data_IF_457263915530
#
_entry.id   IF_457263915530
#
_cell.length_a   1.000
_cell.length_b   1.000
_cell.length_c   1.000
_cell.angle_alpha   90.00
_cell.angle_beta   90.00
_cell.angle_gamma   90.00
#
_symmetry.space_group_name_H-M   'P 1'
#
loop_
_entity.id
_entity.type
_entity.pdbx_description
1 polymer ?
#
# COMPACT_ATOMS: atom_id res chain seq x y z
N UNK A 1 37.94 9.18 -16.02
CA UNK A 1 37.92 9.89 -15.96
C UNK A 1 37.31 10.22 -14.25
N UNK A 2 37.41 10.78 -13.25
CA UNK A 2 37.31 10.29 -12.10
C UNK A 2 35.34 11.07 -12.29
N UNK A 3 34.44 10.62 -11.77
CA UNK A 3 33.33 11.18 -12.02
C UNK A 3 32.57 12.81 -10.77
N UNK A 4 32.92 13.65 -10.77
CA UNK A 4 32.74 14.79 -10.14
C UNK A 4 31.81 15.03 -9.47
N UNK A 5 31.84 14.46 -8.01
CA UNK A 5 30.31 14.14 -7.49
C UNK A 5 30.03 15.37 -6.71
N UNK A 6 30.62 16.39 -6.72
CA UNK A 6 30.36 17.82 -6.06
C UNK A 6 29.17 18.60 -7.08
N UNK A 7 28.94 17.93 -8.32
CA UNK A 7 28.32 18.93 -9.15
C UNK A 7 26.79 18.33 -9.38
N UNK A 8 25.73 19.09 -9.80
CA UNK A 8 23.97 18.58 -9.55
C UNK A 8 24.85 16.99 -10.79
N UNK A 9 23.69 16.27 -10.10
CA UNK A 9 23.72 14.80 -10.55
C UNK A 9 22.10 14.00 -10.71
N UNK A 10 22.15 13.17 -11.11
CA UNK A 10 21.06 12.07 -11.56
C UNK A 10 20.45 11.62 -10.44
N UNK A 11 21.79 12.03 -9.27
CA UNK A 11 21.88 11.38 -7.78
C UNK A 11 21.42 12.16 -6.73
N UNK A 12 20.62 13.50 -7.40
CA UNK A 12 20.80 14.57 -5.85
C UNK A 12 19.08 14.90 -5.86
N UNK A 13 18.44 13.88 -6.24
CA UNK A 13 16.84 13.71 -6.05
C UNK A 13 16.54 12.06 -5.20
N UNK A 14 15.34 12.33 -5.07
CA UNK A 14 14.78 10.77 -4.43
C UNK A 14 13.94 10.31 -5.83
N UNK A 15 14.82 8.86 -6.23
CA UNK A 15 14.37 8.00 -6.60
C UNK A 15 13.35 7.40 -5.82
N UNK A 16 12.47 6.35 -6.90
CA UNK A 16 11.20 5.51 -6.60
C UNK A 16 12.11 4.15 -5.39
N UNK A 17 13.35 3.49 -6.02
CA UNK A 17 13.84 2.68 -5.23
C UNK A 17 14.61 2.91 -3.78
N UNK A 18 14.69 4.53 -4.04
CA UNK A 18 15.08 5.09 -2.78
C UNK A 18 14.10 5.68 -1.62
N UNK A 19 12.73 5.75 -2.20
CA UNK A 19 11.65 5.92 -1.56
C UNK A 19 11.22 4.83 -1.06
N UNK A 20 11.54 3.66 -1.73
CA UNK A 20 10.97 1.87 -1.01
C UNK A 20 11.97 1.98 0.20
N UNK A 21 13.20 2.13 -0.11
CA UNK A 21 14.25 2.31 0.46
C UNK A 21 13.89 3.14 2.15
N UNK A 22 13.57 4.22 2.05
CA UNK A 22 13.00 4.83 3.43
C UNK A 22 11.85 4.40 3.82
N UNK A 23 10.81 4.23 2.99
CA UNK A 23 9.36 3.85 3.63
C UNK A 23 9.96 1.93 4.17
N UNK A 24 10.86 1.15 4.10
CA UNK A 24 11.27 0.10 4.53
C UNK A 24 11.63 0.31 5.99
N UNK A 25 12.34 1.19 5.92
CA UNK A 25 13.37 1.95 6.76
C UNK A 25 12.39 2.16 8.45
N UNK A 26 11.38 2.86 7.43
CA UNK A 26 10.58 3.51 8.28
C UNK A 26 8.88 2.89 9.27
N UNK A 27 8.83 1.74 8.33
CA UNK A 27 7.89 0.29 8.54
C UNK A 27 8.73 -0.56 9.55
N UNK A 28 9.84 -0.82 9.46
CA UNK A 28 10.34 -1.19 10.52
C UNK A 28 10.64 -0.58 11.86
N UNK A 29 11.15 0.41 11.63
CA UNK A 29 11.10 1.50 12.88
C UNK A 29 9.68 1.59 13.56
N UNK A 30 8.85 1.32 12.89
CA UNK A 30 7.51 1.56 13.12
C UNK A 30 6.53 0.80 14.30
N UNK A 31 7.19 -0.83 13.39
CA UNK A 31 7.43 -2.19 14.67
C UNK A 31 7.88 -1.87 15.59
N UNK A 32 8.96 -1.16 16.01
CA UNK A 32 9.48 -1.30 17.43
C UNK A 32 8.81 -0.26 18.05
N UNK A 33 8.28 0.83 17.59
CA UNK A 33 7.38 2.07 18.58
C UNK A 33 8.09 3.01 18.24
N UNK A 34 8.90 3.27 17.30
CA UNK A 34 9.87 4.35 17.03
C UNK A 34 9.51 5.54 16.55
N UNK A 35 9.35 6.91 16.22
CA UNK A 35 8.81 7.79 15.68
C UNK A 35 9.08 7.71 14.12
N UNK A 36 9.06 8.13 12.94
CA UNK A 36 9.15 8.84 11.61
C UNK A 36 9.86 9.34 11.67
N UNK A 37 11.41 9.69 10.54
CA UNK A 37 11.93 10.39 10.57
C UNK A 37 11.75 11.01 8.90
N UNK A 38 11.66 12.56 9.06
CA UNK A 38 11.50 13.34 8.37
C UNK A 38 12.70 13.44 6.99
N UNK A 39 12.34 13.50 6.01
CA UNK A 39 12.95 13.02 4.53
C UNK A 39 13.68 14.69 4.51
N UNK A 40 15.06 14.31 4.18
CA UNK A 40 15.59 16.04 4.15
C UNK A 40 16.67 15.75 2.38
N UNK A 41 15.95 16.87 1.72
CA UNK A 41 16.90 17.31 0.97
C UNK A 41 18.07 16.99 0.70
N UNK A 42 19.29 18.12 1.97
CA UNK A 42 20.15 17.82 1.70
C UNK A 42 20.95 16.56 2.12
N UNK A 43 20.44 15.99 2.46
CA UNK A 43 20.87 14.81 2.91
C UNK A 43 20.25 13.39 1.99
N UNK A 44 19.19 13.56 1.05
CA UNK A 44 19.28 13.09 0.34
C UNK A 44 20.28 12.71 -0.54
N UNK A 45 20.57 14.44 -1.06
CA UNK A 45 21.73 14.96 -1.99
C UNK A 45 23.09 13.91 -1.63
N UNK A 46 23.33 14.19 -0.21
CA UNK A 46 24.30 13.21 0.75
C UNK A 46 24.64 12.38 0.52
N UNK A 47 23.32 11.24 0.35
CA UNK A 47 23.48 9.56 -0.01
C UNK A 47 23.94 9.19 -1.34
N UNK A 48 23.10 10.34 -2.17
CA UNK A 48 23.22 9.52 -3.57
C UNK A 48 24.30 10.24 -3.97
N UNK A 49 24.87 11.53 -3.73
CA UNK A 49 26.21 11.72 -4.39
C UNK A 49 27.17 10.24 -3.86
N UNK A 50 26.81 10.12 -2.22
CA UNK A 50 27.89 9.09 -1.86
C UNK A 50 28.12 7.53 -2.59
N UNK A 51 26.44 7.51 -2.73
CA UNK A 51 26.48 6.06 -3.76
C UNK A 51 27.62 6.22 -4.89
N UNK A 52 27.20 7.70 -5.88
CA UNK A 52 27.82 7.88 -7.36
C UNK A 52 29.45 7.87 -6.39
N UNK A 53 29.90 8.51 -5.82
CA UNK A 53 31.23 8.62 -5.24
C UNK A 53 31.94 6.94 -5.07
N UNK A 54 31.14 6.52 -3.83
CA UNK A 54 31.44 4.82 -3.82
C UNK A 54 31.47 3.66 -5.18
N UNK A 55 30.94 4.17 -5.95
CA UNK A 55 30.46 3.22 -7.50
C UNK A 55 31.79 3.91 -8.31
N UNK A 56 31.67 4.66 -8.73
CA UNK A 56 32.55 5.51 -9.61
C UNK A 56 33.73 5.56 -9.88
N UNK A 57 34.08 6.09 -8.10
CA UNK A 57 35.30 6.57 -7.88
C UNK A 57 36.24 5.53 -7.15
N UNK A 58 35.80 4.67 -6.03
CA UNK A 58 36.14 4.45 -5.00
C UNK A 58 36.81 2.74 -5.12
N UNK A 59 35.95 2.13 -6.33
CA UNK A 59 36.20 0.94 -6.22
C UNK A 59 35.97 -0.39 -5.14
N UNK A 60 35.69 -0.02 -3.72
CA UNK A 60 35.47 -0.89 -3.04
C UNK A 60 36.23 -0.95 -1.88
N UNK A 61 36.72 0.64 -1.67
CA UNK A 61 36.90 1.27 -0.27
C UNK A 61 36.08 1.12 1.09
N UNK A 62 36.19 1.15 2.03
CA UNK A 62 35.54 1.31 3.17
C UNK A 62 34.38 2.10 2.76
N UNK A 63 33.06 1.80 2.99
CA UNK A 63 31.95 2.49 2.81
C UNK A 63 31.60 3.60 3.47
N UNK A 64 31.93 4.00 4.10
CA UNK A 64 32.14 5.75 4.96
C UNK A 64 33.00 6.53 4.68
N UNK A 65 34.35 5.97 3.64
CA UNK A 65 34.76 7.08 3.00
C UNK A 65 34.15 7.95 1.74
N UNK A 66 35.06 8.85 1.80
CA UNK A 66 35.13 9.54 0.33
C UNK A 66 36.54 9.32 -0.64
N UNK A 67 36.13 9.51 -1.73
CA UNK A 67 37.32 9.33 -2.73
C UNK A 67 38.39 10.47 -2.32
N UNK A 68 38.16 11.54 -2.01
CA UNK A 68 38.53 13.05 -1.66
C UNK A 68 38.90 12.98 -0.06
N UNK A 69 38.27 12.47 0.60
CA UNK A 69 38.42 12.46 2.16
C UNK A 69 37.97 10.79 2.79
N UNK A 70 38.78 10.15 2.85
CA UNK A 70 38.84 9.18 3.54
C UNK A 70 38.54 8.91 4.92
N UNK A 71 37.77 8.06 5.44
CA UNK A 71 37.83 7.84 6.63
C UNK A 71 38.37 6.19 7.53
N UNK A 72 38.75 7.06 9.02
CA UNK A 72 39.16 5.90 9.51
C UNK A 72 38.56 5.65 10.72
N UNK A 73 38.00 4.67 11.40
CA UNK A 73 37.78 4.60 12.90
C UNK A 73 38.52 4.57 13.72
N UNK A 74 39.93 4.73 13.60
CA UNK A 74 40.97 4.33 14.03
C UNK A 74 41.43 5.72 14.47
N UNK A 75 41.19 6.84 13.44
CA UNK A 75 41.84 7.97 13.61
C UNK A 75 41.10 9.36 13.46
N UNK A 76 40.80 9.69 14.78
CA UNK A 76 39.77 10.88 14.79
C UNK A 76 39.94 11.96 14.05
N UNK A 77 41.31 12.04 13.32
CA UNK A 77 41.48 13.31 12.39
C UNK A 77 40.46 13.47 10.85
N UNK A 78 40.16 11.73 10.83
CA UNK A 78 39.42 11.65 9.98
C UNK A 78 37.97 11.67 9.82
N UNK A 79 37.10 11.37 11.19
CA UNK A 79 36.05 11.41 11.46
C UNK A 79 34.80 12.76 11.03
N UNK A 80 35.73 13.99 11.05
CA UNK A 80 35.14 15.22 10.61
C UNK A 80 34.79 14.98 8.62
N UNK A 81 35.23 13.86 8.41
CA UNK A 81 34.77 14.04 6.50
C UNK A 81 33.73 12.95 6.44
N UNK A 82 33.73 12.23 7.43
CA UNK A 82 31.87 11.63 7.46
C UNK A 82 31.22 12.98 7.87
N UNK A 83 31.39 13.38 9.04
CA UNK A 83 30.23 14.02 9.99
C UNK A 83 29.49 15.22 8.61
N UNK A 84 31.13 15.95 8.58
CA UNK A 84 30.60 17.31 7.48
C UNK A 84 30.28 17.24 6.02
N UNK A 85 30.35 15.73 6.05
CA UNK A 85 30.20 15.79 4.27
C UNK A 85 28.74 16.54 3.67
N UNK A 86 27.74 16.98 4.49
CA UNK A 86 26.63 17.42 3.61
C UNK A 86 26.98 18.86 3.39
N UNK A 87 27.80 19.18 4.50
CA UNK A 87 28.63 21.06 4.68
C UNK A 87 29.82 21.12 3.01
N UNK A 88 30.35 19.78 2.72
CA UNK A 88 31.61 19.59 1.96
C UNK A 88 30.69 19.43 0.71
N UNK A 89 29.62 18.87 0.47
CA UNK A 89 28.85 19.07 -0.27
C UNK A 89 28.10 19.92 -0.72
N UNK A 90 28.34 21.24 -0.17
CA UNK A 90 27.48 22.53 0.00
C UNK A 90 25.98 21.94 0.11
N UNK A 91 25.24 21.36 0.30
CA UNK A 91 23.68 20.87 0.61
C UNK A 91 23.07 22.01 1.28
N UNK A 92 21.42 21.75 1.47
CA UNK A 92 20.63 22.58 2.29
C UNK A 92 21.04 22.18 3.71
N UNK A 93 21.59 21.05 4.03
CA UNK A 93 21.56 20.24 5.79
C UNK A 93 23.24 21.21 5.80
N UNK A 94 23.18 22.23 6.57
CA UNK A 94 23.94 22.71 7.28
C UNK A 94 24.34 24.13 8.30
N UNK A 95 25.22 24.43 8.65
CA UNK A 95 25.07 25.63 9.74
C UNK A 95 26.44 26.26 9.52
N UNK A 96 26.99 27.58 9.82
CA UNK A 96 27.58 28.33 10.12
C UNK A 96 28.40 27.39 11.19
N UNK A 97 28.09 26.78 12.73
CA UNK A 97 28.60 26.75 13.46
C UNK A 97 28.03 25.67 14.03
N UNK A 98 28.49 24.82 14.87
CA UNK A 98 27.54 23.43 15.98
C UNK A 98 27.68 22.20 15.12
N UNK A 99 27.46 20.74 16.10
CA UNK A 99 27.26 19.45 15.65
C UNK A 99 26.11 19.05 15.62
N UNK A 100 24.89 20.15 15.58
CA UNK A 100 23.71 19.83 15.55
C UNK A 100 23.38 19.12 13.39
N UNK A 101 24.16 19.65 12.95
CA UNK A 101 23.90 19.46 11.15
C UNK A 101 25.29 18.33 10.98
N UNK A 102 25.75 17.53 12.18
CA UNK A 102 26.46 16.72 11.38
C UNK A 102 25.81 15.43 10.84
N UNK A 103 26.39 14.80 9.53
CA UNK A 103 25.18 13.91 9.25
C UNK A 103 25.95 12.40 9.96
N UNK A 104 25.47 11.33 10.31
CA UNK A 104 25.60 10.17 10.47
C UNK A 104 24.81 9.12 9.46
N UNK A 105 25.78 8.11 9.23
CA UNK A 105 25.84 6.82 8.35
C UNK A 105 25.87 5.67 8.46
N UNK A 106 24.72 4.88 7.87
CA UNK A 106 25.12 3.59 7.28
C UNK A 106 25.05 3.55 5.75
N UNK A 107 25.82 2.43 5.61
CA UNK A 107 26.58 1.87 4.26
C UNK A 107 26.14 0.53 4.30
N UNK A 108 26.18 0.15 2.76
CA UNK A 108 26.26 -0.97 2.56
C UNK A 108 26.34 -1.30 1.27
N UNK A 109 26.85 -2.74 0.74
CA UNK A 109 27.12 -3.10 -0.43
C UNK A 109 28.51 -3.17 -0.73
N UNK A 110 28.58 -3.73 -2.44
CA UNK A 110 29.78 -3.70 -2.95
C UNK A 110 29.72 -2.90 -4.69
N UNK A 111 30.52 -2.03 -4.64
CA UNK A 111 30.59 -1.49 -6.21
C UNK A 111 31.00 -2.67 -6.88
N UNK A 112 30.06 -2.82 -8.18
CA UNK A 112 30.62 -3.59 -9.54
C UNK A 112 30.35 -5.15 -8.97
N UNK A 113 30.31 -6.04 -8.08
CA UNK A 113 30.17 -6.99 -7.73
C UNK A 113 28.82 -7.90 -8.92
N UNK A 114 28.46 -7.18 -9.59
CA UNK A 114 27.66 -7.65 -11.23
C UNK A 114 26.23 -7.64 -10.25
N UNK A 115 26.27 -7.66 -9.06
CA UNK A 115 24.42 -7.10 -8.83
C UNK A 115 23.49 -5.84 -9.22
N UNK A 116 22.55 -5.03 -8.93
CA UNK A 116 22.00 -4.12 -8.14
C UNK A 116 21.72 -4.38 -6.98
N UNK A 117 22.07 -3.17 -5.90
CA UNK A 117 21.60 -2.89 -4.74
C UNK A 117 19.88 -2.82 -5.03
N UNK A 118 19.18 -3.69 -3.81
CA UNK A 118 17.68 -3.42 -3.97
C UNK A 118 17.61 -3.39 -3.09
N UNK A 119 16.39 -1.74 -2.47
CA UNK A 119 15.85 -1.60 -0.95
C UNK A 119 15.45 -2.48 0.01
N UNK A 120 15.31 -3.79 -0.91
CA UNK A 120 15.06 -5.05 0.57
C UNK A 120 16.61 -5.08 1.00
N UNK A 121 16.92 -5.66 0.24
CA UNK A 121 18.64 -6.21 0.41
C UNK A 121 19.46 -5.26 1.56
N UNK A 122 19.42 -3.70 1.06
CA UNK A 122 19.96 -2.78 1.72
C UNK A 122 19.77 -2.82 3.19
N UNK A 123 18.22 -3.02 3.64
CA UNK A 123 17.75 -3.13 4.72
C UNK A 123 17.74 -4.36 5.82
N UNK A 124 18.00 -5.31 4.80
CA UNK A 124 18.15 -6.64 5.41
C UNK A 124 19.94 -6.54 5.85
N UNK A 125 20.64 -6.66 5.09
CA UNK A 125 22.09 -6.41 5.65
C UNK A 125 22.20 -5.27 6.81
N UNK A 126 21.39 -4.14 6.83
CA UNK A 126 21.60 -3.11 7.96
C UNK A 126 20.99 -4.36 9.18
N UNK A 127 19.74 -4.46 9.04
CA UNK A 127 19.06 -5.73 10.16
C UNK A 127 20.38 -7.03 10.87
N UNK A 128 20.66 -7.04 9.80
CA UNK A 128 21.80 -8.07 10.50
C UNK A 128 23.32 -7.98 10.90
N UNK A 129 23.60 -6.49 10.86
CA UNK A 129 24.22 -5.62 11.73
C UNK A 129 24.52 -4.94 12.50
N UNK A 130 24.95 -5.53 13.82
CA UNK A 130 23.94 -4.84 15.34
C UNK A 130 24.31 -3.33 15.01
N UNK A 131 25.53 -2.56 14.48
CA UNK A 131 26.61 -1.13 14.77
C UNK A 131 24.97 -0.08 13.69
N UNK A 132 24.41 -0.89 12.79
CA UNK A 132 24.29 -0.54 11.45
C UNK A 132 22.71 -0.02 12.42
N UNK A 133 22.50 -1.70 12.80
CA UNK A 133 20.75 -1.76 13.26
C UNK A 133 20.60 -0.52 14.43
N UNK A 134 21.49 -0.34 15.34
CA UNK A 134 21.49 0.23 16.55
C UNK A 134 21.19 1.88 16.24
N UNK A 135 21.78 2.58 15.04
CA UNK A 135 21.42 3.53 14.05
C UNK A 135 20.46 3.76 14.05
N UNK A 136 19.48 3.22 12.92
CA UNK A 136 17.92 2.40 12.76
C UNK A 136 17.06 2.69 14.04
N UNK A 137 17.03 2.16 14.80
CA UNK A 137 16.44 1.73 16.36
C UNK A 137 16.84 2.38 17.48
N UNK A 138 17.92 3.12 17.25
CA UNK A 138 17.87 4.08 18.47
C UNK A 138 18.58 3.65 19.63
N UNK A 139 19.39 3.00 19.58
CA UNK A 139 19.63 1.93 20.38
C UNK A 139 20.81 1.83 21.13
N UNK A 140 21.85 1.11 21.81
CA UNK A 140 22.98 1.63 22.61
C UNK A 140 23.29 2.91 22.54
N UNK A 141 24.52 3.25 21.82
CA UNK A 141 24.86 4.80 21.64
C UNK A 141 24.26 5.27 21.14
N UNK A 142 23.10 5.15 20.28
CA UNK A 142 22.13 6.06 19.36
C UNK A 142 20.98 6.59 20.52
N UNK A 143 21.18 6.00 21.66
CA UNK A 143 19.78 5.91 22.79
C UNK A 143 19.26 7.16 23.03
N UNK A 144 20.20 8.13 22.78
CA UNK A 144 19.93 9.95 23.21
C UNK A 144 19.61 10.41 22.07
N UNK A 145 19.64 9.76 21.00
CA UNK A 145 20.00 10.87 19.48
C UNK A 145 17.71 10.90 19.26
N UNK A 146 17.79 12.22 18.62
CA UNK A 146 16.63 12.43 18.11
C UNK A 146 16.57 12.93 16.63
N UNK A 147 16.77 11.62 16.02
CA UNK A 147 16.61 12.09 13.89
C UNK A 147 15.46 12.93 13.74
N UNK A 148 15.79 13.77 13.00
CA UNK A 148 14.70 15.04 12.75
C UNK A 148 15.36 15.19 11.30
N UNK A 149 15.98 14.51 10.57
CA UNK A 149 16.63 14.29 9.13
C UNK A 149 17.16 13.08 9.32
N UNK A 150 16.24 12.36 7.87
CA UNK A 150 16.45 11.36 6.94
C UNK A 150 17.54 11.77 5.58
N UNK A 151 17.85 10.94 4.72
CA UNK A 151 18.46 10.88 3.31
C UNK A 151 18.68 9.58 2.75
N UNK A 152 18.37 9.60 1.78
CA UNK A 152 18.56 7.45 1.35
C UNK A 152 19.34 7.81 0.04
N UNK A 153 20.03 7.20 -0.62
CA UNK A 153 20.68 6.87 -1.78
C UNK A 153 20.85 5.48 -2.09
N UNK A 154 20.88 4.91 -3.31
CA UNK A 154 20.93 4.16 -3.81
C UNK A 154 21.62 4.23 -5.16
N UNK A 155 22.61 3.28 -5.91
CA UNK A 155 23.57 3.51 -6.79
C UNK A 155 23.76 2.10 -7.32
N UNK A 156 24.00 1.69 -8.54
CA UNK A 156 24.39 0.55 -8.73
C UNK A 156 24.22 -0.78 -7.95
N UNK A 157 25.27 -1.01 -6.83
CA UNK A 157 25.57 -2.29 -6.44
C UNK A 157 25.64 -1.72 -4.48
N UNK A 158 25.49 -0.54 -4.60
CA UNK A 158 25.15 -0.09 -3.20
C UNK A 158 24.42 1.01 -2.52
N UNK A 159 24.20 1.04 -1.33
CA UNK A 159 22.99 1.91 -0.73
C UNK A 159 23.77 2.76 0.46
N UNK A 160 23.49 4.01 0.54
CA UNK A 160 23.79 4.76 1.85
C UNK A 160 22.17 5.56 2.33
N UNK A 161 22.41 5.35 4.22
CA UNK A 161 21.44 6.08 4.65
C UNK A 161 22.10 7.34 5.75
N UNK A 162 21.68 8.36 5.77
CA UNK A 162 22.42 9.33 6.14
C UNK A 162 21.37 10.29 7.53
N UNK A 163 21.69 10.45 8.48
CA UNK A 163 20.90 10.82 9.32
C UNK A 163 21.27 11.86 9.94
N UNK A 164 20.24 12.76 10.61
CA UNK A 164 20.57 14.10 11.13
C UNK A 164 19.72 14.54 12.54
N UNK A 165 20.54 15.25 13.47
CA UNK A 165 19.77 15.56 14.94
C UNK A 165 18.99 17.02 14.42
N UNK A 166 19.30 17.33 13.64
CA UNK A 166 18.72 19.25 13.33
C UNK A 166 17.44 18.78 11.88
N UNK A 167 16.25 19.39 12.05
CA UNK A 167 15.69 19.46 10.60
C UNK A 167 16.54 20.19 9.20
N UNK A 168 15.98 19.58 8.34
CA UNK A 168 16.68 20.52 7.24
C UNK A 168 15.72 21.41 6.87
N UNK A 169 16.50 22.54 6.47
CA UNK A 169 16.07 24.01 6.44
C UNK A 169 15.07 24.20 4.98
N UNK A 170 15.67 23.13 3.97
CA UNK A 170 14.99 22.91 2.83
C UNK A 170 13.86 21.69 2.50
N UNK A 171 13.41 21.43 4.03
CA UNK A 171 12.41 20.17 4.02
C UNK A 171 13.00 18.87 3.23
N UNK A 172 11.87 18.35 3.19
CA UNK A 172 11.44 17.23 2.00
C UNK A 172 12.19 17.26 0.62
N UNK A 173 12.82 16.48 -0.10
CA UNK A 173 13.25 16.62 -1.74
C UNK A 173 11.51 15.97 -2.38
N UNK A 174 11.65 16.82 -3.46
CA UNK A 174 10.65 16.70 -4.31
C UNK A 174 10.67 15.48 -4.97
N UNK A 175 9.78 14.68 -4.91
CA UNK A 175 10.11 12.81 -5.55
C UNK A 175 9.89 13.35 -7.11
N UNK A 176 10.52 13.32 -8.03
CA UNK A 176 10.70 13.14 -9.35
C UNK A 176 10.85 12.08 -9.65
N UNK A 177 9.90 11.44 -9.76
CA UNK A 177 9.79 9.76 -10.22
C UNK A 177 8.01 9.44 -10.04
N UNK A 178 7.58 7.77 -11.00
CA UNK A 178 6.84 7.35 -9.72
C UNK A 178 7.00 7.16 -8.41
N UNK A 179 5.77 7.26 -7.88
CA UNK A 179 6.16 6.63 -6.26
C UNK A 179 5.58 5.61 -6.28
N UNK A 180 6.68 4.40 -6.21
CA UNK A 180 5.79 3.41 -6.12
C UNK A 180 6.08 2.54 -4.77
N UNK A 181 5.23 1.23 -4.55
CA UNK A 181 4.77 0.53 -3.40
C UNK A 181 6.18 -0.58 -4.11
N UNK A 182 5.64 -1.63 -3.54
CA UNK A 182 6.44 -3.29 -3.49
C UNK A 182 5.53 -3.98 -3.71
N UNK A 183 5.38 -5.45 -3.03
CA UNK A 183 5.03 -6.64 -3.37
C UNK A 183 3.86 -6.60 -1.93
N UNK A 184 3.53 -5.57 -0.73
CA UNK A 184 2.97 -5.55 0.45
C UNK A 184 1.85 -4.42 0.68
N UNK A 185 0.77 -5.06 1.55
CA UNK A 185 0.56 -3.33 1.54
C UNK A 185 0.99 -2.14 1.81
N UNK A 186 1.00 -1.34 0.84
CA UNK A 186 2.13 0.04 1.17
C UNK A 186 0.49 1.27 1.72
N UNK A 187 1.39 2.71 1.64
CA UNK A 187 0.63 3.82 1.82
C UNK A 187 1.30 4.42 1.29
N UNK A 188 0.72 5.12 0.02
CA UNK A 188 1.65 5.86 -1.02
C UNK A 188 0.81 7.43 -1.06
N UNK A 189 1.41 8.35 -1.21
CA UNK A 189 0.97 10.25 -0.93
C UNK A 189 2.03 10.94 -2.15
N UNK A 190 1.29 11.36 -2.70
CA UNK A 190 1.53 12.61 -3.55
C UNK A 190 1.79 13.96 -2.97
N UNK A 191 2.23 14.53 -3.85
CA UNK A 191 2.90 15.97 -3.31
C UNK A 191 1.51 16.77 -4.02
N UNK A 192 2.14 18.05 -4.09
CA UNK A 192 0.64 19.05 -5.25
C UNK A 192 0.87 19.25 -6.05
N UNK A 193 2.05 18.32 -7.12
CA UNK A 193 1.92 17.97 -8.41
C UNK A 193 1.48 17.09 -9.08
N UNK A 194 1.40 16.87 -9.99
CA UNK A 194 0.86 15.68 -11.13
C UNK A 194 2.27 14.18 -11.01
N UNK A 195 1.73 13.61 -9.84
CA UNK A 195 2.43 12.49 -9.68
C UNK A 195 1.81 11.15 -10.33
N UNK A 196 2.52 9.82 -10.54
CA UNK A 196 2.22 9.14 -10.65
C UNK A 196 2.66 7.58 -9.80
N UNK A 197 1.66 7.35 -8.71
CA UNK A 197 1.36 6.68 -7.40
C UNK A 197 1.03 4.98 -8.18
N UNK A 198 1.94 3.73 -8.02
CA UNK A 198 2.09 2.62 -8.36
C UNK A 198 1.96 1.80 -7.01
N UNK A 199 1.35 0.93 -7.04
CA UNK A 199 1.03 -0.08 -5.70
C UNK A 199 1.68 -1.10 -5.92
N UNK A 200 1.84 -1.87 -6.94
CA UNK A 200 2.48 -3.12 -7.53
C UNK A 200 1.46 -4.29 -7.04
N UNK A 201 2.04 -4.77 -5.29
CA UNK A 201 1.06 -6.12 -5.53
C UNK A 201 0.44 -5.93 -3.46
N UNK A 202 -0.37 -6.56 -3.06
CA UNK A 202 -1.01 -5.96 -2.06
C UNK A 202 -2.08 -5.42 -1.70
N UNK A 203 -2.64 -5.17 -1.13
CA UNK A 203 -3.40 -4.13 -0.49
C UNK A 203 -3.23 -2.55 -0.54
N UNK A 204 -3.29 -1.93 -1.60
CA UNK A 204 -2.72 -0.47 -1.26
C UNK A 204 -3.99 0.06 -1.16
N UNK A 205 -2.93 1.98 -0.57
CA UNK A 205 -3.56 2.84 -0.52
C UNK A 205 -3.17 4.26 -0.62
N UNK A 206 -3.56 4.16 -1.89
CA UNK A 206 -3.27 5.15 -2.72
C UNK A 206 -4.07 6.90 -2.20
N UNK A 207 -3.46 7.73 -1.07
CA UNK A 207 -4.09 9.03 -1.00
C UNK A 207 -3.88 9.74 -2.06
N UNK A 208 -4.67 10.75 -2.10
CA UNK A 208 -5.11 11.75 -3.31
C UNK A 208 -4.29 13.27 -2.61
N UNK A 209 -3.67 13.81 -3.28
CA UNK A 209 -2.67 15.14 -3.01
C UNK A 209 -2.71 16.21 -4.09
N UNK A 210 -2.84 17.55 -4.27
CA UNK A 210 -2.53 18.26 -5.35
C UNK A 210 -2.12 17.78 -6.83
N UNK A 211 -2.88 18.23 -8.18
CA UNK A 211 -2.29 17.78 -9.18
C UNK A 211 -3.24 16.76 -9.48
N UNK A 212 -3.06 16.71 -11.49
CA UNK A 212 -3.45 15.51 -12.09
C UNK A 212 -2.99 14.58 -11.39
N UNK A 213 -3.10 13.25 -11.04
CA UNK A 213 -2.35 12.35 -10.39
C UNK A 213 -2.67 10.65 -11.40
N UNK A 214 -1.59 10.02 -11.44
CA UNK A 214 -1.83 8.58 -11.90
C UNK A 214 -1.64 7.65 -11.22
N UNK A 215 -2.82 6.94 -10.33
CA UNK A 215 -2.61 5.95 -9.59
C UNK A 215 -3.16 4.84 -9.87
N UNK A 216 -2.29 3.66 -10.25
CA UNK A 216 -2.27 2.42 -10.65
C UNK A 216 -2.25 1.31 -8.82
N UNK A 217 -3.35 1.00 -8.40
CA UNK A 217 -3.03 -0.18 -7.43
C UNK A 217 -2.42 -1.60 -7.88
N UNK A 218 -2.51 -2.06 -8.70
CA UNK A 218 -1.76 -3.15 -9.30
C UNK A 218 -2.51 -4.42 -9.15
N UNK A 219 -2.21 -5.33 -8.41
CA UNK A 219 -2.37 -6.74 -7.89
C UNK A 219 -2.40 -6.63 -6.31
N UNK A 220 -4.28 -6.83 -5.91
CA UNK A 220 -4.97 -6.86 -4.98
C UNK A 220 -6.40 -6.23 -4.60
N UNK A 221 -6.45 -5.57 -3.81
CA UNK A 221 -8.04 -4.43 -3.31
C UNK A 221 -7.65 -3.50 -2.47
N UNK A 222 -7.40 -2.74 -3.75
CA UNK A 222 -6.28 -1.48 -4.03
C UNK A 222 -7.61 -0.19 -3.45
N UNK A 223 -7.17 0.69 -2.53
CA UNK A 223 -8.19 1.71 -2.06
C UNK A 223 -7.42 2.91 -2.11
N UNK A 224 -8.01 4.17 -3.22
CA UNK A 224 -7.89 5.39 -3.80
C UNK A 224 -8.63 6.15 -2.52
N UNK A 225 -8.46 7.36 -2.21
CA UNK A 225 -8.43 7.56 -0.52
C UNK A 225 -8.39 9.28 -0.45
N UNK A 226 -9.47 9.74 -0.76
CA UNK A 226 -9.50 11.03 -1.03
C UNK A 226 -10.75 11.54 0.43
N UNK A 227 -9.90 13.01 0.90
CA UNK A 227 -10.37 13.69 2.12
C UNK A 227 -11.76 14.37 1.72
N UNK A 228 -12.44 14.55 0.82
CA UNK A 228 -13.87 15.19 0.49
C UNK A 228 -14.69 14.19 0.73
N UNK A 229 -15.89 14.77 0.41
CA UNK A 229 -17.52 13.64 0.64
C UNK A 229 -17.28 13.06 -0.76
N UNK A 230 -18.35 12.15 -1.30
CA UNK A 230 -18.86 11.91 -2.89
C UNK A 230 -19.14 13.00 -3.40
N UNK A 231 -19.95 13.64 -2.81
CA UNK A 231 -20.55 14.74 -3.75
C UNK A 231 -19.51 16.11 -4.44
N UNK A 232 -18.50 15.73 -3.82
CA UNK A 232 -17.45 16.73 -3.85
C UNK A 232 -16.78 16.76 -5.40
N UNK A 233 -16.82 15.41 -5.45
CA UNK A 233 -16.08 14.81 -7.25
C UNK A 233 -16.88 14.76 -8.13
N UNK A 234 -16.72 14.86 -9.26
CA UNK A 234 -16.79 14.01 -10.59
C UNK A 234 -16.07 13.15 -11.00
N UNK A 235 -16.99 11.77 -10.93
CA UNK A 235 -16.59 10.82 -11.47
C UNK A 235 -17.30 10.45 -13.03
N UNK A 236 -16.01 9.59 -13.24
CA UNK A 236 -16.33 8.83 -15.14
C UNK A 236 -15.62 7.73 -14.84
N UNK A 237 -16.58 6.68 -14.88
CA UNK A 237 -16.32 5.45 -14.63
C UNK A 237 -16.48 4.36 -16.35
N UNK A 238 -16.70 4.94 -17.21
CA UNK A 238 -17.13 4.64 -18.32
C UNK A 238 -15.92 3.78 -19.25
N UNK A 239 -14.74 4.37 -18.47
CA UNK A 239 -13.12 3.40 -19.06
C UNK A 239 -12.31 3.28 -17.64
N UNK A 240 -10.94 3.85 -17.59
CA UNK A 240 -10.25 4.23 -16.96
C UNK A 240 -11.02 5.05 -15.93
N UNK A 241 -11.25 5.02 -14.65
CA UNK A 241 -11.89 6.00 -13.88
C UNK A 241 -11.32 7.17 -13.45
N UNK A 242 -11.76 7.77 -13.60
CA UNK A 242 -11.22 9.75 -14.03
C UNK A 242 -12.28 10.04 -12.81
N UNK A 243 -11.27 11.01 -11.89
CA UNK A 243 -11.66 11.82 -10.81
C UNK A 243 -11.56 13.42 -10.78
N UNK A 244 -12.40 13.81 -11.09
CA UNK A 244 -11.79 15.50 -10.88
C UNK A 244 -12.69 15.89 -9.31
N UNK A 245 -11.85 16.70 -8.62
CA UNK A 245 -12.51 17.65 -7.74
C UNK A 245 -12.39 18.89 -8.55
N UNK A 246 -13.59 19.59 -7.39
CA UNK A 246 -13.92 20.86 -8.50
C UNK A 246 -13.48 21.87 -8.46
N UNK A 247 -12.82 22.22 -9.62
CA UNK A 247 -11.28 23.41 -9.35
C UNK A 247 -9.82 22.77 -9.16
N UNK A 248 -9.62 21.34 -8.73
CA UNK A 248 -8.47 20.47 -9.10
C UNK A 248 -7.71 20.39 -10.27
N UNK A 249 -6.97 19.29 -10.04
CA UNK A 249 -6.55 18.36 -11.27
C UNK A 249 -7.31 17.22 -11.60
N UNK A 250 -7.24 16.60 -12.56
CA UNK A 250 -8.54 15.50 -12.83
C UNK A 250 -7.55 13.80 -12.19
N UNK A 251 -7.74 13.14 -11.43
CA UNK A 251 -7.13 11.86 -11.76
C UNK A 251 -7.47 11.09 -11.87
N UNK A 252 -6.57 10.11 -12.37
CA UNK A 252 -6.74 8.89 -13.34
C UNK A 252 -6.42 7.76 -12.48
N UNK A 253 -7.00 6.80 -12.30
CA UNK A 253 -7.62 5.49 -11.34
C UNK A 253 -6.98 4.23 -12.24
N UNK A 254 -6.11 3.53 -12.10
CA UNK A 254 -6.15 2.00 -12.85
C UNK A 254 -5.79 1.12 -11.58
N UNK A 255 -6.57 -0.14 -12.27
CA UNK A 255 -6.60 -0.94 -11.11
C UNK A 255 -6.57 -0.49 -9.54
N UNK A 256 -8.30 -0.10 -9.55
CA UNK A 256 -7.79 0.45 -7.79
C UNK A 256 -9.37 0.35 -8.02
N UNK A 257 -9.94 -0.92 -6.55
CA UNK A 257 -11.01 -1.52 -6.83
C UNK A 257 -11.92 -0.44 -5.75
N UNK A 258 -11.06 0.30 -4.63
CA UNK A 258 -12.06 1.27 -4.23
C UNK A 258 -11.57 2.66 -3.87
N UNK A 259 -12.58 3.28 -4.18
CA UNK A 259 -12.33 4.49 -3.51
C UNK A 259 -13.20 5.14 -2.40
N UNK A 260 -12.01 5.68 -1.59
CA UNK A 260 -13.14 5.91 -0.27
C UNK A 260 -12.74 7.86 -0.03
N UNK A 261 -14.13 7.85 0.25
CA UNK A 261 -14.47 9.36 0.42
C UNK A 261 -14.38 10.18 2.19
N UNK A 262 -14.20 10.88 2.57
CA UNK A 262 -14.77 11.11 4.10
C UNK A 262 -16.29 10.57 4.90
N UNK A 263 -17.35 10.24 3.20
CA UNK A 263 -18.76 9.74 4.10
C UNK A 263 -19.50 8.37 3.54
N UNK A 264 -18.02 7.86 2.76
CA UNK A 264 -18.21 6.10 2.78
C UNK A 264 -17.19 5.77 1.36
N UNK A 265 -17.10 4.47 0.67
CA UNK A 265 -16.56 4.20 -0.30
C UNK A 265 -17.32 3.61 -1.42
N UNK A 266 -16.35 3.82 -2.46
CA UNK A 266 -17.40 3.53 -3.47
C UNK A 266 -16.36 2.26 -3.80
N UNK A 267 -16.99 0.80 -4.53
CA UNK A 267 -16.67 0.05 -4.47
C UNK A 267 -16.76 -0.86 -5.72
N UNK A 268 -15.54 -1.19 -6.87
CA UNK A 268 -15.82 -1.57 -7.82
C UNK A 268 -15.73 -3.21 -7.93
N UNK A 269 -14.92 -3.82 -6.82
CA UNK A 269 -14.80 -5.31 -6.63
C UNK A 269 -16.04 -5.87 -6.81
N UNK A 270 -17.12 -5.77 -7.88
CA UNK A 270 -18.30 -6.18 -8.05
C UNK A 270 -18.51 -7.61 -8.89
N UNK A 271 -17.47 -8.20 -8.99
CA UNK A 271 -17.54 -9.25 -10.22
C UNK A 271 -17.96 -10.78 -9.27
N UNK A 272 -17.87 -11.96 -9.50
CA UNK A 272 -17.98 -13.20 -8.93
C UNK A 272 -16.43 -13.31 -8.60
N UNK A 273 -16.96 -14.12 -6.75
CA UNK A 273 -15.50 -13.61 -5.81
C UNK A 273 -15.00 -13.09 -5.29
N UNK A 274 -14.94 -11.94 -5.83
CA UNK A 274 -14.85 -10.22 -5.39
C UNK A 274 -15.24 -10.13 -4.14
N UNK A 275 -15.30 -8.99 -3.25
CA UNK A 275 -15.80 -9.06 -1.94
C UNK A 275 -16.94 -8.24 -2.01
N UNK A 276 -16.64 -7.04 -2.40
CA UNK A 276 -18.27 -6.09 -2.46
C UNK A 276 -19.57 -6.54 -3.29
N UNK A 277 -19.01 -6.98 -4.47
CA UNK A 277 -20.03 -8.38 -4.87
C UNK A 277 -20.97 -8.83 -4.75
N UNK A 278 -19.72 -9.87 -4.02
CA UNK A 278 -19.98 -11.11 -3.46
C UNK A 278 -21.07 -10.99 -2.23
N UNK A 279 -20.66 -9.93 -1.45
CA UNK A 279 -21.61 -9.32 0.11
C UNK A 279 -23.04 -8.91 -0.65
N UNK A 280 -22.81 -8.05 -1.50
CA UNK A 280 -24.16 -7.57 -2.11
C UNK A 280 -25.10 -8.54 -2.93
N UNK A 281 -24.43 -9.68 -3.53
CA UNK A 281 -24.90 -10.42 -4.35
C UNK A 281 -25.87 -11.40 -3.36
N UNK A 282 -25.02 -11.95 -2.12
CA UNK A 282 -25.71 -12.62 -0.86
C UNK A 282 -26.69 -12.18 -0.18
N UNK A 283 -26.82 -10.77 0.11
CA UNK A 283 -27.95 -9.93 0.77
C UNK A 283 -28.93 -10.30 -0.49
N UNK A 284 -28.87 -9.49 -1.60
CA UNK A 284 -29.94 -9.87 -2.58
C UNK A 284 -30.61 -11.41 -2.31
N UNK A 285 -29.86 -11.97 -2.64
CA UNK A 285 -30.14 -13.55 -2.83
C UNK A 285 -31.17 -14.21 -1.24
N UNK A 286 -30.19 -13.85 -0.35
CA UNK A 286 -31.04 -14.14 0.97
C UNK A 286 -32.38 -13.16 1.40
N UNK A 287 -32.28 -12.06 1.09
CA UNK A 287 -33.76 -10.84 1.62
C UNK A 287 -34.42 -10.70 0.54
N UNK A 288 -34.24 -10.27 -0.35
CA UNK A 288 -34.63 -10.00 -2.33
C UNK A 288 -34.55 -8.36 -2.16
N UNK A 289 -33.86 -7.94 -1.00
CA UNK A 289 -33.52 -6.85 -1.06
C UNK A 289 -32.27 -5.69 -1.58
N UNK A 290 -31.87 -4.51 -1.63
CA UNK A 290 -31.09 -3.68 -1.82
C UNK A 290 -30.39 -4.01 -0.18
N UNK A 291 -29.01 -4.14 -0.20
CA UNK A 291 -28.46 -4.07 1.33
C UNK A 291 -28.80 -2.64 1.85
N UNK A 292 -28.88 -2.73 3.54
CA UNK A 292 -28.74 -1.42 3.99
C UNK A 292 -27.20 -1.05 4.19
N UNK A 293 -26.69 -0.21 3.97
CA UNK A 293 -25.31 0.40 4.38
C UNK A 293 -24.60 0.42 5.21
N UNK A 294 -25.16 -0.09 6.07
CA UNK A 294 -24.16 -0.37 7.57
C UNK A 294 -24.16 -2.05 7.33
N UNK A 295 -25.32 -2.76 7.50
CA UNK A 295 -24.77 -4.23 7.24
C UNK A 295 -24.14 -4.47 6.32
N UNK A 296 -23.80 -3.77 4.49
CA UNK A 296 -23.33 -4.13 3.67
C UNK A 296 -21.53 -4.32 3.91
N UNK A 297 -21.31 -2.60 4.74
CA UNK A 297 -20.00 -2.14 5.18
C UNK A 297 -19.60 -3.48 6.30
N UNK A 298 -20.21 -3.59 7.19
CA UNK A 298 -20.03 -4.85 8.32
C UNK A 298 -19.28 -5.56 7.45
N UNK A 299 -20.24 -6.30 6.25
CA UNK A 299 -19.66 -7.73 6.01
C UNK A 299 -18.51 -7.52 4.77
N UNK A 300 -18.52 -6.79 4.04
CA UNK A 300 -17.48 -6.43 3.47
C UNK A 300 -15.88 -6.02 3.91
N UNK A 301 -16.21 -5.42 5.30
CA UNK A 301 -14.61 -5.24 6.69
C UNK A 301 -14.49 -6.40 6.69
N UNK A 302 -15.50 -7.54 7.68
CA UNK A 302 -14.95 -8.66 8.16
C UNK A 302 -14.36 -9.40 7.15
N UNK A 303 -14.89 -9.26 5.77
CA UNK A 303 -14.30 -10.08 4.43
C UNK A 303 -13.13 -9.68 3.81
N UNK A 304 -13.06 -8.55 4.09
CA UNK A 304 -11.73 -8.13 3.61
C UNK A 304 -10.21 -8.49 4.94
N UNK A 305 -11.07 -9.10 6.28
CA UNK A 305 -9.97 -9.39 7.38
C UNK A 305 -9.85 -11.41 6.60
N UNK A 306 -10.45 -11.73 5.45
CA UNK A 306 -10.57 -13.17 4.81
C UNK A 306 -11.86 -13.81 5.91
N UNK A 307 -12.59 -13.53 6.36
CA UNK A 307 -14.15 -13.98 6.56
C UNK A 307 -14.84 -14.73 5.26
N UNK A 308 -15.06 -15.43 5.44
CA UNK A 308 -15.23 -16.42 3.76
C UNK A 308 -16.66 -16.03 3.54
N UNK A 309 -17.45 -16.02 2.32
CA UNK A 309 -18.47 -15.60 2.42
C UNK A 309 -19.86 -16.76 2.80
N UNK A 310 -18.79 -18.16 2.97
CA UNK A 310 -20.20 -18.97 3.25
C UNK A 310 -20.31 -18.53 4.86
N UNK A 311 -18.93 -17.91 5.55
CA UNK A 311 -19.75 -17.50 7.43
C UNK A 311 -20.49 -16.55 7.08
N UNK A 312 -20.60 -15.99 6.29
CA UNK A 312 -21.59 -14.95 5.94
C UNK A 312 -22.98 -15.48 5.81
N UNK A 313 -23.05 -16.23 5.11
CA UNK A 313 -24.26 -16.98 4.58
C UNK A 313 -24.82 -18.05 5.93
N UNK A 314 -24.02 -18.76 6.88
CA UNK A 314 -24.33 -18.87 7.90
C UNK A 314 -24.78 -18.10 9.12
N UNK A 315 -24.38 -16.90 9.42
CA UNK A 315 -24.97 -15.42 9.98
C UNK A 315 -26.43 -15.18 9.08
N UNK A 316 -26.74 -15.39 7.58
CA UNK A 316 -27.86 -15.00 7.60
C UNK A 316 -29.32 -16.05 7.65
N UNK A 317 -28.38 -17.29 7.83
CA UNK A 317 -29.50 -18.09 7.92
C UNK A 317 -29.81 -18.62 8.85
N UNK A 318 -29.40 -18.22 10.22
CA UNK A 318 -29.51 -17.63 11.75
C UNK A 318 -30.03 -16.33 11.62
N UNK A 319 -30.39 -15.56 10.77
CA UNK A 319 -31.09 -14.16 10.91
C UNK A 319 -32.42 -14.38 10.99
N UNK A 320 -33.30 -13.67 11.83
CA UNK A 320 -34.68 -13.73 12.09
C UNK A 320 -35.56 -13.43 10.75
N UNK A 321 -34.84 -12.50 9.94
CA UNK A 321 -35.48 -12.08 8.51
C UNK A 321 -35.27 -13.82 7.75
N UNK A 322 -34.28 -14.36 7.80
CA UNK A 322 -33.86 -15.39 6.07
C UNK A 322 -34.89 -16.62 7.22
N UNK A 323 -34.94 -16.71 8.32
CA UNK A 323 -35.62 -17.76 9.51
C UNK A 323 -37.23 -18.12 8.68
N UNK A 324 -37.79 -16.67 9.01
CA UNK A 324 -39.59 -16.37 8.81
C UNK A 324 -39.87 -16.37 7.06
N UNK A 325 -38.48 -16.19 6.15
CA UNK A 325 -38.92 -16.55 4.73
C UNK A 325 -38.81 -18.17 4.49
N UNK A 326 -37.32 -18.49 5.36
CA UNK A 326 -36.85 -19.95 4.25
C UNK A 326 -37.34 -21.02 5.69
N UNK A 327 -37.54 -20.97 6.59
CA UNK A 327 -37.07 -21.87 8.35
C UNK A 327 -35.99 -22.19 8.27
N UNK A 328 -36.13 -23.13 9.26
CA UNK A 328 -35.04 -23.50 9.66
C UNK A 328 -34.73 -24.89 9.26
N UNK A 329 -33.62 -25.64 9.59
CA UNK A 329 -33.91 -26.82 8.90
C UNK A 329 -34.30 -28.50 9.35
N UNK A 330 -34.54 -27.67 10.96
CA UNK A 330 -35.70 -28.04 11.92
C UNK A 330 -37.36 -27.84 11.47
N UNK A 331 -37.29 -27.20 10.65
CA UNK A 331 -39.02 -26.62 10.51
C UNK A 331 -39.30 -27.27 8.85
N UNK A 332 -38.23 -26.57 7.82
CA UNK A 332 -38.13 -26.92 6.33
C UNK A 332 -37.65 -28.26 6.15
N UNK A 333 -38.03 -28.92 4.96
CA UNK A 333 -37.14 -29.89 4.68
C UNK A 333 -35.84 -29.69 3.38
N UNK A 334 -35.22 -30.13 3.16
CA UNK A 334 -34.13 -30.04 2.08
C UNK A 334 -34.83 -29.31 0.92
N UNK A 335 -35.83 -30.38 0.24
CA UNK A 335 -37.08 -30.16 -0.91
C UNK A 335 -37.52 -29.06 -0.92
N UNK A 336 -38.32 -28.48 0.11
CA UNK A 336 -38.64 -27.23 0.36
C UNK A 336 -37.63 -25.75 0.08
N UNK A 337 -36.39 -26.52 1.09
CA UNK A 337 -35.29 -25.20 0.73
C UNK A 337 -35.27 -24.69 -0.34
N UNK A 338 -34.78 -25.96 -1.13
CA UNK A 338 -34.54 -25.65 -2.45
C UNK A 338 -34.85 -24.82 -3.40
N UNK A 339 -36.44 -25.57 -3.24
CA UNK A 339 -37.90 -24.83 -3.72
C UNK A 339 -37.78 -23.14 -3.32
N UNK A 340 -37.47 -22.93 -2.89
CA UNK A 340 -37.62 -21.40 -2.01
C UNK A 340 -36.24 -20.43 -2.68
N UNK A 341 -35.46 -21.90 -2.78
CA UNK A 341 -34.19 -20.74 -2.83
C UNK A 341 -34.57 -20.31 -4.29
N UNK A 342 -34.88 -21.16 -5.42
CA UNK A 342 -35.74 -20.86 -6.74
C UNK A 342 -35.96 -19.74 -6.87
N UNK A 343 -37.14 -20.21 -6.44
CA UNK A 343 -38.25 -19.00 -6.06
C UNK A 343 -37.69 -17.61 -5.41
N UNK A 344 -37.38 -17.65 -4.75
CA UNK A 344 -36.93 -16.33 -3.67
C UNK A 344 -35.85 -15.61 -4.08
N UNK A 345 -34.51 -16.56 -4.44
CA UNK A 345 -32.86 -15.84 -5.15
C UNK A 345 -33.15 -16.17 -6.58
N UNK A 346 -33.83 -16.57 -7.63
CA UNK A 346 -33.76 -16.43 -9.10
C UNK A 346 -35.01 -15.51 -9.28
N UNK A 347 -36.45 -16.05 -8.79
CA UNK A 347 -37.27 -15.67 -9.13
C UNK A 347 -38.31 -16.27 -10.24
N UNK A 348 -37.53 -17.45 -9.85
CA UNK A 348 -38.59 -18.53 -10.98
C UNK A 348 -38.91 -19.70 -10.72
N UNK A 349 -39.48 -20.69 -11.49
CA UNK A 349 -39.61 -22.28 -10.52
C UNK A 349 -38.44 -22.80 -10.68
N UNK A 350 -38.31 -24.00 -10.54
CA UNK A 350 -37.28 -25.11 -10.88
C UNK A 350 -37.29 -25.94 -11.84
N UNK A 351 -36.52 -25.94 -12.60
CA UNK A 351 -36.58 -27.28 -13.58
C UNK A 351 -36.22 -29.08 -12.38
N UNK A 352 -36.78 -30.13 -12.78
CA UNK A 352 -37.09 -31.14 -11.93
C UNK A 352 -35.58 -31.85 -12.04
N UNK A 353 -34.74 -31.74 -12.87
CA UNK A 353 -33.60 -32.09 -12.70
C UNK A 353 -32.80 -31.58 -12.04
N UNK A 354 -32.26 -30.30 -11.89
CA UNK A 354 -31.93 -28.77 -10.82
C UNK A 354 -32.16 -28.65 -9.55
N UNK A 355 -33.65 -29.25 -9.59
CA UNK A 355 -34.25 -29.60 -7.50
C UNK A 355 -33.29 -31.10 -7.07
N UNK A 356 -33.85 -32.24 -8.19
CA UNK A 356 -33.20 -33.48 -7.73
C UNK A 356 -31.31 -33.39 -7.75
N UNK A 357 -30.87 -32.49 -8.50
CA UNK A 357 -29.46 -32.05 -8.24
C UNK A 357 -29.06 -31.66 -6.83
N UNK A 358 -29.88 -30.60 -6.56
CA UNK A 358 -29.21 -29.71 -5.56
C UNK A 358 -30.17 -30.56 -4.17
N UNK A 359 -31.47 -31.53 -4.14
CA UNK A 359 -31.44 -32.06 -3.33
C UNK A 359 -30.57 -33.10 -1.99
N UNK A 360 -30.44 -33.49 -3.33
CA UNK A 360 -29.40 -35.09 -2.99
C UNK A 360 -27.89 -34.35 -2.90
N UNK A 361 -27.23 -33.19 -3.10
CA UNK A 361 -25.91 -32.70 -2.39
C UNK A 361 -26.65 -32.21 -0.64
N UNK A 362 -27.64 -31.71 -0.59
CA UNK A 362 -27.83 -31.49 0.64
C UNK A 362 -28.40 -33.04 1.88
N UNK A 363 -28.95 -33.86 0.70
CA UNK A 363 -29.24 -35.03 1.50
C UNK A 363 -27.92 -36.25 2.00
N UNK A 364 -26.83 -36.00 0.72
CA UNK A 364 -25.52 -36.54 0.95
C UNK A 364 -24.66 -35.68 2.36
N UNK A 365 -25.11 -34.76 2.46
CA UNK A 365 -23.87 -33.90 2.92
C UNK A 365 -22.89 -32.76 2.65
N UNK A 366 -22.89 -33.31 0.94
CA UNK A 366 -21.71 -33.00 -0.12
C UNK A 366 -21.87 -31.09 0.17
N UNK A 367 -22.72 -30.55 0.72
CA UNK A 367 -22.86 -29.45 0.37
C UNK A 367 -24.19 -29.04 2.33
N UNK A 368 -24.04 -28.39 2.49
CA UNK A 368 -24.98 -27.59 3.78
C UNK A 368 -25.53 -26.59 2.82
N UNK A 369 -26.81 -26.05 3.79
CA UNK A 369 -27.67 -25.23 3.01
C UNK A 369 -26.79 -23.58 2.89
N UNK A 370 -26.09 -23.57 3.51
CA UNK A 370 -24.84 -21.94 3.89
C UNK A 370 -23.95 -22.13 2.37
N UNK A 371 -23.77 -23.32 2.29
CA UNK A 371 -23.29 -23.74 0.67
C UNK A 371 -23.98 -23.31 -0.55
N UNK A 372 -24.60 -24.07 -0.17
CA UNK A 372 -26.38 -24.13 -1.09
C UNK A 372 -26.59 -22.30 -1.22
N UNK A 373 -26.53 -21.23 -0.52
CA UNK A 373 -27.07 -20.14 -0.37
C UNK A 373 -25.94 -19.51 -1.31
N UNK A 374 -24.51 -19.20 -1.07
CA UNK A 374 -23.38 -18.82 -1.56
C UNK A 374 -23.64 -19.34 -3.44
N UNK A 375 -23.78 -20.79 -3.13
CA UNK A 375 -23.68 -21.30 -5.12
C UNK A 375 -25.02 -20.63 -5.74
N UNK A 376 -26.27 -20.29 -5.02
CA UNK A 376 -27.62 -19.35 -5.76
C UNK A 376 -26.84 -18.09 -6.08
N UNK A 377 -26.30 -17.41 -4.99
CA UNK A 377 -26.39 -16.10 -4.64
C UNK A 377 -25.14 -15.84 -5.72
N UNK A 378 -24.07 -16.84 -6.09
CA UNK A 378 -22.77 -16.35 -7.39
C UNK A 378 -23.41 -17.59 -8.56
N UNK A 379 -24.65 -17.47 -8.26
CA UNK A 379 -24.90 -18.24 -9.87
C UNK A 379 -24.94 -17.24 -10.95
N UNK A 380 -24.71 -17.72 -12.69
CA UNK A 380 -24.39 -16.49 -13.36
C UNK A 380 -26.02 -15.89 -13.73
N UNK A 381 -26.76 -16.65 -12.94
CA UNK A 381 -28.19 -15.90 -13.22
C UNK A 381 -28.92 -14.97 -12.09
N UNK A 382 -27.96 -14.95 -10.87
CA UNK A 382 -28.22 -14.22 -9.66
C UNK A 382 -27.38 -12.97 -9.89
N UNK A 383 -26.72 -13.48 -10.35
CA UNK A 383 -24.87 -12.31 -11.40
C UNK A 383 -26.04 -11.37 -12.31
N UNK A 384 -26.84 -11.29 -13.12
CA UNK A 384 -27.14 -11.23 -14.43
C UNK A 384 -28.58 -10.08 -13.05
N UNK A 385 -28.97 -10.72 -12.24
CA UNK A 385 -30.02 -10.12 -11.72
C UNK A 385 -29.44 -8.90 -11.08
N UNK A 386 -28.32 -8.76 -10.30
CA UNK A 386 -27.87 -7.90 -9.44
C UNK A 386 -27.21 -6.84 -10.46
N UNK A 387 -26.57 -7.04 -11.96
CA UNK A 387 -25.75 -6.46 -12.68
C UNK A 387 -26.27 -5.32 -12.79
N UNK A 388 -27.37 -4.88 -12.84
CA UNK A 388 -27.98 -3.20 -13.12
C UNK A 388 -27.68 -2.56 -11.86
N UNK A 389 -28.00 -2.95 -10.36
CA UNK A 389 -27.90 -2.31 -9.28
C UNK A 389 -26.36 -2.07 -8.70
N UNK A 390 -25.67 -2.97 -9.45
CA UNK A 390 -24.36 -2.34 -9.02
C UNK A 390 -23.38 -1.87 -10.17
N UNK A 391 -24.03 -1.99 -11.10
CA UNK A 391 -23.40 -0.87 -12.89
C UNK A 391 -22.27 -0.07 -12.37
N UNK A 392 -22.57 1.22 -11.53
CA UNK A 392 -21.65 1.96 -10.78
C UNK A 392 -20.65 2.30 -9.78
N UNK A 393 -20.37 1.26 -9.13
CA UNK A 393 -20.08 0.59 -8.03
C UNK A 393 -21.08 0.47 -6.83
N UNK A 394 -20.65 0.18 -6.43
CA UNK A 394 -21.45 -0.47 -4.59
C UNK A 394 -20.77 0.37 -3.75
N UNK A 395 -22.04 1.50 -2.83
CA UNK A 395 -21.71 2.17 -1.71
C UNK A 395 -21.86 1.61 -0.44
N UNK A 396 -21.04 1.49 0.35
CA UNK A 396 -21.38 1.01 1.53
C UNK A 396 -20.57 2.41 3.09
N UNK A 397 -21.06 2.57 4.07
CA UNK A 397 -20.55 4.12 5.08
C UNK A 397 -19.95 3.22 6.00
#
# INVERSE_FOLDING_TARGET
>A
MPTNYYTDSSQDGLSAAELELYNLIMNYRATLGLPSIPLSVGLTITAGRHALDQSENMGGYNGHSWSDAPYDSNNNATWTNMWLAPQRLNTSYKASTGIDFYGYEISTGIPNNGGTMTPADALKSWQGSAPHNDVITNKNTWSTMTWNAIGVGIYKGVAHVWFGKAADPAGAPVVTGPMTGGEGNDILSGNDQNNVLQGFGGNDRLNQSGGADTMDGGNGVDTAVYTGKRSDYRLDTTSTVRIDKLGGGTDTLISIERIQFSDGTLAFDKGAGEIAGSAYRLYQAAFERTPDTGGLSFWIKEMDKGVRLKNVAENFLASREFVQTYGTAATVTNTKYVELLYQHTLGRAFDQGGLNFWVSRLDTGTNDRADLLVQFSESPENQARVSAAVKDGIWYV
#
